data_IF_102096046802
#
_entry.id   IF_102096046802
#
_cell.length_a   1.000
_cell.length_b   1.000
_cell.length_c   1.000
_cell.angle_alpha   90.00
_cell.angle_beta   90.00
_cell.angle_gamma   90.00
#
_symmetry.space_group_name_H-M   'P 1'
#
loop_
_entity.id
_entity.type
_entity.pdbx_description
1 polymer ?
#
# COMPACT_ATOMS: atom_id res chain seq x y z
N UNK A 1 -10.49 13.35 3.78
CA UNK A 1 -9.26 12.84 3.81
C UNK A 1 -9.13 11.09 4.53
N UNK A 2 -10.40 10.42 4.34
CA UNK A 2 -10.18 9.06 5.81
C UNK A 2 -11.35 8.21 4.46
N UNK A 3 -12.12 8.23 3.99
CA UNK A 3 -12.65 6.88 3.03
C UNK A 3 -11.90 6.52 1.61
N UNK A 4 -11.30 7.47 1.18
CA UNK A 4 -10.61 7.26 -0.23
C UNK A 4 -9.06 6.70 -0.11
N UNK A 5 -8.79 6.42 1.03
CA UNK A 5 -7.22 5.77 1.14
C UNK A 5 -7.66 4.45 1.93
N UNK A 6 -9.15 4.40 2.44
CA UNK A 6 -9.13 3.09 2.95
C UNK A 6 -9.48 2.48 1.35
N UNK A 7 -10.21 2.68 0.39
CA UNK A 7 -10.39 1.92 -0.80
C UNK A 7 -9.33 2.12 -1.38
N UNK A 8 -8.58 3.20 -1.53
CA UNK A 8 -7.10 2.70 -2.73
C UNK A 8 -6.04 1.32 -2.22
N UNK A 9 -6.26 1.49 -0.71
CA UNK A 9 -5.79 0.32 -0.20
C UNK A 9 -6.08 -1.09 -0.31
N UNK A 10 -7.78 -1.13 -0.29
CA UNK A 10 -8.55 -1.89 -0.42
C UNK A 10 -8.42 -2.36 -2.06
N UNK A 11 -8.51 -1.39 -3.29
CA UNK A 11 -8.26 -1.36 -4.76
C UNK A 11 -7.21 -2.33 -4.56
N UNK A 12 -5.44 -1.85 -3.95
CA UNK A 12 -4.32 -2.59 -4.51
C UNK A 12 -4.62 -4.19 -3.82
N UNK A 13 -5.27 -4.20 -2.57
CA UNK A 13 -5.39 -5.75 -1.73
C UNK A 13 -5.68 -6.33 -3.01
N UNK A 14 -7.03 -6.43 -3.45
CA UNK A 14 -7.96 -6.75 -4.69
C UNK A 14 -7.08 -7.49 -5.96
N UNK A 15 -6.09 -6.56 -6.50
CA UNK A 15 -5.34 -6.05 -7.81
C UNK A 15 -3.98 -7.23 -7.69
N UNK A 16 -3.58 -7.01 -6.18
CA UNK A 16 -2.19 -8.61 -5.85
C UNK A 16 -2.87 -9.65 -5.34
N UNK A 17 -4.11 -9.57 -5.29
CA UNK A 17 -4.38 -11.13 -4.74
C UNK A 17 -4.60 -11.74 -5.79
N UNK A 18 -5.54 -10.68 -6.90
CA UNK A 18 -5.74 -11.28 -8.18
C UNK A 18 -4.58 -11.60 -9.06
N UNK A 19 -3.35 -11.03 -9.15
CA UNK A 19 -1.58 -11.09 -9.60
C UNK A 19 -1.41 -12.46 -9.15
N UNK A 20 -1.16 -12.24 -7.79
CA UNK A 20 -0.57 -13.70 -7.02
C UNK A 20 -1.37 -14.70 -7.90
N UNK A 21 -2.87 -15.17 -7.53
CA UNK A 21 -3.48 -16.18 -8.55
C UNK A 21 -3.27 -16.50 -10.19
N UNK A 22 -2.80 -15.35 -10.72
CA UNK A 22 -2.54 -15.56 -11.62
C UNK A 22 -1.41 -16.06 -11.89
N UNK A 23 0.14 -15.46 -11.46
CA UNK A 23 1.39 -16.01 -11.43
C UNK A 23 1.90 -17.34 -11.05
N UNK A 24 0.56 -17.64 -9.82
CA UNK A 24 0.14 -19.00 -9.31
C UNK A 24 0.06 -20.14 -10.76
N UNK A 25 -0.89 -19.19 -10.98
CA UNK A 25 -1.20 -20.30 -12.35
C UNK A 25 -0.92 -20.98 -13.47
N UNK A 26 0.31 -19.71 -13.62
CA UNK A 26 1.21 -20.28 -14.36
C UNK A 26 2.36 -20.48 -14.46
N UNK A 27 2.42 -20.89 -12.56
CA UNK A 27 3.60 -21.92 -12.50
C UNK A 27 4.74 -20.76 -11.77
N UNK A 28 4.58 -19.92 -11.58
CA UNK A 28 5.44 -18.50 -11.39
C UNK A 28 5.66 -18.10 -9.82
N UNK A 29 5.50 -19.25 -8.65
CA UNK A 29 5.52 -19.01 -7.56
C UNK A 29 6.43 -17.55 -7.14
N UNK A 30 7.60 -17.88 -7.16
CA UNK A 30 8.41 -17.28 -6.44
C UNK A 30 8.02 -15.70 -7.36
N UNK A 31 7.26 -15.57 -8.21
CA UNK A 31 7.11 -13.55 -8.49
C UNK A 31 5.78 -13.37 -7.89
N UNK A 32 5.15 -14.71 -7.69
CA UNK A 32 3.90 -13.98 -6.98
C UNK A 32 3.90 -14.08 -5.73
N UNK A 33 4.70 -14.96 -4.41
CA UNK A 33 5.49 -14.77 -3.63
C UNK A 33 6.17 -12.72 -3.67
N UNK A 34 6.99 -12.34 -4.36
CA UNK A 34 7.44 -10.76 -4.76
C UNK A 34 6.26 -9.81 -4.45
N UNK A 35 5.51 -10.39 -5.56
CA UNK A 35 4.22 -9.47 -6.17
C UNK A 35 3.62 -9.23 -4.81
N UNK A 36 3.35 -10.68 -3.91
CA UNK A 36 2.69 -9.95 -2.77
C UNK A 36 3.08 -8.87 -1.51
N UNK A 37 4.76 -9.31 -1.64
CA UNK A 37 5.77 -8.68 -0.86
C UNK A 37 5.89 -7.06 -1.22
N UNK A 38 5.72 -6.61 -2.68
CA UNK A 38 6.22 -6.03 -3.46
C UNK A 38 4.43 -4.80 -2.91
N UNK A 39 3.31 -6.04 -2.91
CA UNK A 39 2.30 -4.85 -2.43
C UNK A 39 1.52 -4.57 -1.26
N UNK A 40 2.67 -5.35 -0.41
CA UNK A 40 2.44 -5.00 1.19
C UNK A 40 3.40 -3.55 1.35
N UNK A 41 4.31 -3.58 0.38
CA UNK A 41 5.54 -2.54 0.19
C UNK A 41 4.57 -0.86 0.29
N UNK A 42 4.19 -1.18 -1.16
CA UNK A 42 3.58 0.03 -1.59
C UNK A 42 2.38 0.60 -0.72
N UNK A 43 1.54 -0.36 0.40
CA UNK A 43 0.85 0.30 1.59
C UNK A 43 1.76 0.44 2.28
N UNK A 44 2.31 0.23 3.02
CA UNK A 44 3.30 0.86 4.34
C UNK A 44 3.82 2.36 3.68
N UNK A 45 4.02 2.22 2.63
CA UNK A 45 4.91 3.59 2.22
C UNK A 45 3.15 4.67 1.93
N UNK A 46 2.44 4.61 1.93
CA UNK A 46 1.73 5.34 1.51
C UNK A 46 1.10 5.75 2.91
N UNK A 47 1.12 4.69 4.00
CA UNK A 47 0.88 4.71 5.69
C UNK A 47 1.88 5.88 5.94
N UNK A 48 2.94 5.53 5.52
CA UNK A 48 4.70 6.57 6.22
C UNK A 48 4.34 8.19 5.50
N UNK A 49 3.50 8.30 4.37
CA UNK A 49 3.29 9.59 3.80
C UNK A 49 2.41 10.31 4.82
N UNK A 50 1.26 9.39 4.88
CA UNK A 50 0.12 10.17 5.83
C UNK A 50 0.65 10.41 7.08
N UNK A 51 0.88 9.91 7.78
CA UNK A 51 2.29 10.02 9.05
C UNK A 51 2.87 11.45 8.87
N UNK A 52 3.99 11.72 8.03
CA UNK A 52 4.41 12.72 7.19
C UNK A 52 3.77 13.70 7.50
N UNK A 53 2.73 13.94 6.81
CA UNK A 53 1.47 15.30 6.96
C UNK A 53 1.05 15.36 7.75
N UNK A 54 0.99 14.60 8.78
CA UNK A 54 -0.09 14.54 10.17
C UNK A 54 1.63 15.31 10.92
N UNK A 55 2.74 14.47 10.79
CA UNK A 55 3.63 15.31 11.48
C UNK A 55 4.07 17.09 11.01
N UNK A 56 3.94 17.21 9.78
CA UNK A 56 4.10 18.36 8.84
C UNK A 56 2.41 19.22 9.53
N UNK A 57 1.72 19.09 9.50
CA UNK A 57 0.66 19.78 10.18
C UNK A 57 0.85 20.08 11.97
N UNK A 58 1.25 19.14 12.42
CA UNK A 58 1.63 19.38 13.69
C UNK A 58 2.64 20.12 13.86
N UNK A 59 4.00 20.29 13.26
CA UNK A 59 5.05 21.47 13.40
C UNK A 59 4.59 22.56 13.33
N UNK A 60 3.63 22.94 11.85
CA UNK A 60 2.74 24.42 11.77
C UNK A 60 1.99 24.79 12.42
N UNK A 61 1.08 23.39 13.15
CA UNK A 61 0.71 24.22 14.46
C UNK A 61 1.40 24.87 15.85
N UNK A 62 2.62 24.15 15.64
CA UNK A 62 3.39 24.85 16.89
C UNK A 62 4.46 25.98 16.21
N UNK A 63 4.23 26.35 14.90
CA UNK A 63 5.11 27.27 14.31
C UNK A 63 6.89 26.80 14.66
N UNK A 64 7.01 25.50 14.22
CA UNK A 64 8.29 25.35 14.37
C UNK A 64 8.46 24.70 13.05
#
# INVERSE_FOLDING_TARGET
>A
MNVELIFKIAAIGILVSVLHQVLVRSGREDQAMLTSLTGLIVVLSMVVKEISDLFSSVKTMFNL
#
